data_IF_741819627894
#
_entry.id   IF_741819627894
#
_cell.length_a   1.000
_cell.length_b   1.000
_cell.length_c   1.000
_cell.angle_alpha   90.00
_cell.angle_beta   90.00
_cell.angle_gamma   90.00
#
_symmetry.space_group_name_H-M   'P 1'
#
loop_
_entity.id
_entity.type
_entity.pdbx_description
1 polymer ?
#
# COMPACT_ATOMS: atom_id res chain seq x y z
N UNK A 1 -24.00 -2.92 -30.03
CA UNK A 1 -24.32 -1.47 -28.91
C UNK A 1 -22.81 -1.12 -28.18
N UNK A 2 -22.34 -2.19 -27.71
CA UNK A 2 -21.14 -1.83 -26.61
C UNK A 2 -20.19 -1.09 -26.73
N UNK A 3 -19.82 -1.08 -28.35
CA UNK A 3 -18.52 -0.05 -28.95
C UNK A 3 -18.87 1.49 -29.09
N UNK A 4 -19.92 1.35 -29.17
CA UNK A 4 -20.67 3.06 -29.13
C UNK A 4 -20.50 3.84 -28.36
N UNK A 5 -20.92 3.31 -26.99
CA UNK A 5 -21.43 3.82 -25.91
C UNK A 5 -20.15 3.99 -25.01
N UNK A 6 -18.54 2.95 -25.49
CA UNK A 6 -17.14 3.12 -25.03
C UNK A 6 -16.76 3.98 -25.77
N UNK A 7 -16.67 4.26 -27.24
CA UNK A 7 -16.64 5.25 -27.67
C UNK A 7 -16.75 6.61 -27.70
N UNK A 8 -18.28 7.06 -26.77
CA UNK A 8 -18.87 7.98 -26.30
C UNK A 8 -18.37 8.59 -24.92
N UNK A 9 -18.24 7.57 -24.28
CA UNK A 9 -17.58 7.88 -22.84
C UNK A 9 -16.40 8.05 -22.87
N UNK A 10 -15.37 7.42 -23.52
CA UNK A 10 -13.69 7.99 -23.82
C UNK A 10 -13.43 9.52 -24.65
N UNK A 11 -14.65 9.82 -25.70
CA UNK A 11 -14.84 11.15 -25.77
C UNK A 11 -15.05 12.24 -24.62
N UNK A 12 -15.93 12.01 -23.98
CA UNK A 12 -16.56 12.65 -22.80
C UNK A 12 -15.43 12.74 -21.50
N UNK A 13 -14.38 11.74 -21.74
CA UNK A 13 -13.33 11.91 -20.69
C UNK A 13 -12.38 12.76 -21.09
N UNK A 14 -12.24 12.40 -22.68
CA UNK A 14 -11.28 13.20 -23.19
C UNK A 14 -11.19 14.53 -23.02
N UNK A 15 -12.78 15.18 -23.30
CA UNK A 15 -13.03 17.12 -23.26
C UNK A 15 -12.90 17.44 -21.98
N UNK A 16 -13.10 16.49 -20.83
CA UNK A 16 -12.69 16.83 -19.20
C UNK A 16 -11.61 17.27 -19.34
N UNK A 17 -10.93 16.69 -19.67
CA UNK A 17 -8.91 16.73 -19.78
C UNK A 17 -8.61 18.00 -20.52
N UNK A 18 -8.76 18.26 -21.62
CA UNK A 18 -8.99 18.97 -22.94
C UNK A 18 -8.11 18.47 -23.97
N UNK A 19 -8.37 19.08 -25.00
CA UNK A 19 -7.81 17.66 -26.43
C UNK A 19 -6.07 18.14 -26.21
N UNK A 20 -5.49 19.05 -26.15
CA UNK A 20 -4.22 19.29 -25.58
C UNK A 20 -3.40 18.76 -24.49
N UNK A 21 -4.53 18.06 -23.44
CA UNK A 21 -4.03 17.48 -22.07
C UNK A 21 -2.36 16.31 -22.47
N UNK A 22 -2.57 16.05 -23.71
CA UNK A 22 -1.18 14.64 -23.50
C UNK A 22 -1.98 13.56 -22.90
N UNK A 23 -3.17 13.75 -22.36
CA UNK A 23 -3.83 12.69 -21.13
C UNK A 23 -4.54 11.34 -22.24
N UNK A 24 -4.07 9.65 -21.94
CA UNK A 24 -3.94 8.97 -22.66
C UNK A 24 -5.54 8.10 -22.01
N UNK A 25 -6.80 8.62 -22.16
CA UNK A 25 -7.95 8.21 -21.40
C UNK A 25 -7.68 6.64 -21.80
N UNK A 26 -7.57 6.09 -22.85
CA UNK A 26 -8.24 4.57 -23.30
C UNK A 26 -6.80 3.95 -22.52
N UNK A 27 -5.87 4.13 -22.11
CA UNK A 27 -4.61 3.88 -21.22
C UNK A 27 -5.37 3.95 -20.06
N UNK A 28 -6.21 5.01 -19.69
CA UNK A 28 -6.52 5.40 -17.85
C UNK A 28 -7.65 4.23 -17.89
N UNK A 29 -8.73 3.55 -18.83
CA UNK A 29 -9.91 2.87 -18.30
C UNK A 29 -9.86 1.60 -18.74
N UNK A 30 -8.44 1.45 -19.14
CA UNK A 30 -7.89 -0.27 -19.22
C UNK A 30 -7.28 -0.57 -17.91
N UNK A 31 -6.38 0.19 -17.34
CA UNK A 31 -5.99 0.44 -15.94
C UNK A 31 -7.04 0.59 -15.00
N UNK A 32 -8.22 1.05 -15.36
CA UNK A 32 -9.36 1.36 -14.15
C UNK A 32 -10.05 1.75 -14.85
N UNK A 33 -10.94 -0.12 -15.09
CA UNK A 33 -11.99 -0.16 -16.30
C UNK A 33 -13.60 0.94 -15.36
N UNK A 34 -13.18 1.28 -13.94
CA UNK A 34 -14.13 1.50 -13.23
C UNK A 34 -15.18 2.89 -13.80
N UNK A 35 -13.96 3.87 -13.98
CA UNK A 35 -14.52 5.04 -15.20
C UNK A 35 -15.13 5.24 -16.17
N UNK A 36 -15.32 3.70 -16.98
CA UNK A 36 -16.04 3.65 -17.91
C UNK A 36 -17.46 4.03 -16.98
N UNK A 37 -18.48 3.34 -16.15
CA UNK A 37 -19.38 3.38 -15.29
C UNK A 37 -19.80 4.60 -14.21
N UNK A 38 -18.28 5.66 -14.04
CA UNK A 38 -18.46 6.33 -12.80
C UNK A 38 -19.38 8.11 -13.21
N UNK A 39 -19.53 8.59 -12.71
CA UNK A 39 -20.87 9.67 -12.33
C UNK A 39 -19.28 10.35 -12.94
N UNK A 40 -20.09 11.42 -14.11
CA UNK A 40 -19.18 12.62 -14.86
C UNK A 40 -18.78 13.51 -13.86
N UNK A 41 -20.33 14.17 -13.06
CA UNK A 41 -20.35 14.99 -11.88
C UNK A 41 -19.05 14.60 -11.12
N UNK A 42 -18.83 13.26 -10.45
CA UNK A 42 -18.05 12.90 -9.68
C UNK A 42 -16.46 12.93 -9.49
N UNK A 43 -16.38 12.61 -11.36
CA UNK A 43 -15.29 12.58 -12.00
C UNK A 43 -14.56 14.44 -12.33
N UNK A 44 -15.49 15.40 -12.82
CA UNK A 44 -15.55 16.46 -12.54
C UNK A 44 -14.89 17.45 -11.68
N UNK A 45 -16.04 17.17 -10.66
CA UNK A 45 -15.71 17.71 -9.45
C UNK A 45 -13.93 17.35 -8.61
N UNK A 46 -13.91 16.18 -8.58
CA UNK A 46 -12.68 15.69 -8.20
C UNK A 46 -11.35 16.25 -8.62
N UNK A 47 -11.58 16.28 -10.23
CA UNK A 47 -10.63 16.47 -11.35
C UNK A 47 -10.44 18.49 -11.02
N UNK A 48 -11.43 18.81 -10.64
CA UNK A 48 -11.04 20.63 -10.29
C UNK A 48 -10.76 20.37 -8.86
N UNK A 49 -10.95 20.05 -7.89
CA UNK A 49 -10.07 19.49 -6.52
C UNK A 49 -8.72 19.61 -6.75
N UNK A 50 -8.40 18.53 -7.83
CA UNK A 50 -7.18 18.34 -8.15
C UNK A 50 -6.74 19.73 -8.68
N UNK A 51 -6.87 20.21 -9.45
CA UNK A 51 -6.37 21.38 -10.29
C UNK A 51 -6.18 22.51 -9.55
N UNK A 52 -7.49 22.59 -7.90
CA UNK A 52 -7.09 23.62 -7.22
C UNK A 52 -6.31 23.46 -6.29
N UNK A 53 -5.61 22.38 -6.16
CA UNK A 53 -4.27 21.99 -4.75
C UNK A 53 -3.17 22.04 -5.43
N UNK A 54 -2.94 21.34 -6.40
CA UNK A 54 -2.11 21.17 -7.70
C UNK A 54 -1.32 22.95 -8.30
N UNK A 55 -2.02 24.19 -8.01
CA UNK A 55 -2.08 25.19 -8.96
C UNK A 55 -2.32 24.52 -10.53
N UNK A 56 -1.58 25.53 -11.05
CA UNK A 56 -0.96 25.36 -12.91
C UNK A 56 -0.04 24.73 -13.16
N UNK A 57 0.64 23.23 -12.12
CA UNK A 57 1.72 22.61 -12.34
C UNK A 57 1.14 21.80 -13.32
N UNK A 58 1.84 21.20 -14.46
CA UNK A 58 1.54 19.82 -15.16
C UNK A 58 1.72 18.70 -14.96
N UNK A 59 1.88 18.32 -13.27
CA UNK A 59 2.36 17.09 -12.80
C UNK A 59 1.01 16.58 -12.56
N UNK A 60 -0.19 17.09 -11.99
CA UNK A 60 -1.54 16.49 -12.00
C UNK A 60 -2.06 15.79 -12.82
N UNK A 61 -1.80 15.87 -14.31
CA UNK A 61 -2.34 15.25 -15.21
C UNK A 61 -1.86 13.73 -15.30
N UNK A 62 -0.68 13.99 -15.58
CA UNK A 62 0.59 12.92 -15.49
C UNK A 62 0.27 11.95 -14.46
N UNK A 63 -0.44 12.33 -12.87
CA UNK A 63 -0.46 11.69 -11.54
C UNK A 63 -1.51 11.06 -12.30
N UNK A 64 -3.00 11.63 -12.35
CA UNK A 64 -4.32 11.34 -12.86
C UNK A 64 -3.87 9.99 -13.59
N UNK A 65 -3.24 10.41 -14.88
CA UNK A 65 -3.03 9.19 -16.06
C UNK A 65 -2.20 7.83 -15.01
N UNK A 66 -1.56 8.35 -14.26
CA UNK A 66 -0.71 7.31 -13.42
C UNK A 66 -1.78 6.30 -12.77
N UNK A 67 -2.59 7.30 -12.31
CA UNK A 67 -3.25 6.76 -11.12
C UNK A 67 -4.54 7.01 -11.41
N UNK A 68 -5.44 6.38 -12.21
CA UNK A 68 -7.10 6.96 -12.38
C UNK A 68 -7.84 6.90 -11.99
N UNK A 69 -7.50 5.82 -10.80
CA UNK A 69 -8.48 5.48 -9.51
C UNK A 69 -8.83 6.75 -8.29
N UNK A 70 -7.87 7.92 -8.61
CA UNK A 70 -7.85 9.35 -7.95
C UNK A 70 -8.70 9.99 -8.09
N UNK A 71 -9.89 9.58 -9.54
CA UNK A 71 -11.11 10.62 -9.90
C UNK A 71 -12.12 10.14 -9.33
N UNK A 72 -12.32 8.92 -8.89
CA UNK A 72 -13.52 7.73 -8.11
C UNK A 72 -13.98 8.23 -7.12
N UNK A 73 -12.94 8.73 -6.57
CA UNK A 73 -13.03 8.95 -4.98
C UNK A 73 -12.69 10.35 -4.48
N UNK A 74 -13.65 10.84 -3.98
CA UNK A 74 -13.19 12.50 -3.53
C UNK A 74 -13.37 12.38 -1.72
N UNK A 75 -12.80 12.84 -1.17
CA UNK A 75 -13.12 13.59 0.40
C UNK A 75 -14.79 13.31 0.34
N UNK A 76 -15.37 12.63 1.98
CA UNK A 76 -16.64 12.64 1.98
C UNK A 76 -17.23 13.55 2.40
N UNK A 77 -18.44 13.96 1.92
CA UNK A 77 -19.24 15.53 1.93
C UNK A 77 -19.55 15.45 3.71
N UNK A 78 -18.64 14.35 4.62
CA UNK A 78 -19.27 14.45 5.87
C UNK A 78 -17.26 14.69 6.47
N UNK A 79 -16.45 15.74 5.83
CA UNK A 79 -15.69 15.60 6.06
C UNK A 79 -15.63 17.72 6.60
N UNK A 80 -16.35 17.97 6.28
CA UNK A 80 -17.20 19.81 6.47
C UNK A 80 -16.75 19.51 8.00
N UNK A 81 -15.29 20.09 8.77
CA UNK A 81 -15.74 20.27 9.79
C UNK A 81 -14.45 19.60 10.84
N UNK A 82 -13.53 18.41 9.99
CA UNK A 82 -12.33 18.37 10.92
C UNK A 82 -10.98 18.98 10.01
N UNK A 83 -9.90 18.55 10.83
CA UNK A 83 -8.83 19.52 10.28
C UNK A 83 -8.39 19.07 8.69
N UNK A 84 -8.87 19.69 8.02
CA UNK A 84 -8.66 19.57 6.85
C UNK A 84 -7.10 19.55 6.17
N UNK A 85 -6.84 18.58 4.86
CA UNK A 85 -5.40 18.48 4.77
C UNK A 85 -5.10 19.44 3.79
N UNK A 86 -4.06 19.75 4.40
CA UNK A 86 -3.07 20.96 3.62
C UNK A 86 -2.93 20.25 1.76
N UNK A 87 -2.75 21.32 1.22
CA UNK A 87 -2.51 20.94 -0.16
C UNK A 87 -1.23 20.27 -0.23
N UNK A 88 -0.35 20.82 -0.13
CA UNK A 88 0.76 19.88 0.17
C UNK A 88 0.47 18.19 0.98
N UNK A 89 0.08 17.85 1.73
CA UNK A 89 -0.05 16.82 2.44
C UNK A 89 -1.66 15.74 1.70
N UNK A 90 -2.02 16.51 0.70
CA UNK A 90 -2.79 15.69 -0.30
C UNK A 90 -2.35 15.74 -1.51
N UNK A 91 -1.38 16.28 -2.27
CA UNK A 91 -0.23 15.94 -2.92
C UNK A 91 0.07 14.89 -3.00
N UNK A 92 0.45 14.77 -1.53
CA UNK A 92 1.71 13.37 -1.40
C UNK A 92 0.55 12.25 -1.06
N UNK A 93 -0.29 12.33 -0.86
CA UNK A 93 -1.29 11.51 -0.68
C UNK A 93 -1.92 10.75 -1.82
N UNK A 94 -1.69 11.82 -3.24
CA UNK A 94 -1.84 11.41 -4.45
C UNK A 94 -0.92 10.72 -5.08
N UNK A 95 0.52 11.14 -4.90
CA UNK A 95 1.71 10.03 -5.38
C UNK A 95 1.22 8.73 -4.91
N UNK A 96 0.97 8.54 -3.68
CA UNK A 96 0.90 7.04 -3.57
C UNK A 96 -0.79 6.37 -4.10
N UNK A 97 -1.37 7.35 -4.81
CA UNK A 97 -2.87 6.37 -4.91
C UNK A 97 -3.84 6.60 -4.07
N UNK A 98 -4.46 7.34 -2.87
CA UNK A 98 -4.71 7.47 -1.83
C UNK A 98 -5.47 9.34 -2.19
N UNK A 99 -6.71 8.87 -1.82
CA UNK A 99 -7.77 9.65 -2.18
C UNK A 99 -7.59 10.93 -1.23
N UNK A 100 -7.24 10.94 0.25
CA UNK A 100 -7.34 11.35 0.75
C UNK A 100 -6.34 11.30 2.02
N UNK A 101 -5.99 12.01 3.14
CA UNK A 101 -5.19 12.17 4.14
C UNK A 101 -5.55 12.52 5.37
N UNK A 102 -6.84 12.96 5.03
CA UNK A 102 -7.71 12.91 6.26
C UNK A 102 -7.72 12.48 7.53
N UNK A 103 -8.13 13.02 8.40
CA UNK A 103 -7.40 13.20 9.92
C UNK A 103 -9.36 11.86 10.19
N UNK A 104 -10.06 11.56 9.77
CA UNK A 104 -11.13 10.49 9.15
C UNK A 104 -10.43 9.66 8.50
N UNK A 105 -10.10 9.57 7.29
CA UNK A 105 -9.32 8.40 6.12
C UNK A 105 -8.06 8.01 7.07
N UNK A 106 -7.27 8.32 7.35
CA UNK A 106 -6.14 8.32 8.23
C UNK A 106 -6.69 7.52 9.69
N UNK A 107 -7.57 7.92 10.01
CA UNK A 107 -7.94 6.85 11.16
C UNK A 107 -8.92 5.65 10.85
N UNK A 108 -9.36 5.54 9.57
CA UNK A 108 -10.63 4.53 9.39
C UNK A 108 -9.34 3.42 8.66
N UNK A 109 -7.79 3.83 7.83
CA UNK A 109 -7.22 2.90 7.16
C UNK A 109 -5.74 2.72 8.76
N UNK A 110 -6.06 3.05 10.06
CA UNK A 110 -5.17 2.93 11.13
C UNK A 110 -5.90 1.91 11.53
N UNK A 111 -7.71 1.57 11.43
CA UNK A 111 -8.35 0.81 11.94
C UNK A 111 -8.47 -0.65 10.81
N UNK A 112 -8.04 -0.06 9.88
CA UNK A 112 -7.76 -1.71 8.86
C UNK A 112 -6.43 -2.29 9.08
N UNK A 113 -6.00 -1.26 9.71
CA UNK A 113 -4.42 -2.04 9.96
C UNK A 113 -4.39 -2.78 11.38
N UNK A 114 -5.24 -2.49 11.94
CA UNK A 114 -5.71 -3.02 13.58
C UNK A 114 -6.23 -4.33 13.19
N UNK A 115 -7.04 -4.28 12.21
CA UNK A 115 -7.82 -5.62 11.89
C UNK A 115 -6.36 -6.59 11.43
N UNK A 116 -6.28 -5.98 10.56
CA UNK A 116 -5.04 -7.03 9.50
C UNK A 116 -4.21 -7.44 10.97
N UNK A 117 -3.55 -6.69 11.58
CA UNK A 117 -2.90 -7.41 12.66
C UNK A 117 -3.59 -8.32 13.65
N UNK A 118 -4.94 -8.09 13.80
CA UNK A 118 -5.63 -9.49 14.52
C UNK A 118 -6.02 -10.35 13.49
N UNK A 119 -5.90 -10.74 12.15
CA UNK A 119 -5.93 -11.59 11.62
C UNK A 119 -4.45 -12.09 10.93
N UNK A 120 -3.23 -11.59 11.11
CA UNK A 120 -2.20 -11.98 10.31
C UNK A 120 -1.19 -12.16 11.71
N UNK A 121 -1.61 -11.46 12.86
CA UNK A 121 -0.73 -11.40 14.44
C UNK A 121 0.43 -10.51 14.44
N UNK A 122 0.71 -9.63 13.26
CA UNK A 122 1.52 -8.46 12.53
C UNK A 122 0.76 -7.43 11.56
N UNK A 123 1.79 -6.33 12.13
CA UNK A 123 1.21 -4.92 11.20
C UNK A 123 2.43 -4.85 10.22
N UNK A 124 2.86 -6.13 9.68
CA UNK A 124 3.58 -6.03 8.24
C UNK A 124 2.98 -6.05 6.68
N UNK A 125 2.33 -4.99 6.07
CA UNK A 125 1.64 -5.47 4.94
C UNK A 125 2.31 -4.74 4.21
N UNK A 126 1.95 -5.54 2.65
CA UNK A 126 2.46 -5.47 1.81
C UNK A 126 3.29 -6.46 1.33
N UNK A 127 3.76 -7.38 1.94
CA UNK A 127 4.52 -8.54 1.59
C UNK A 127 3.49 -9.87 1.48
N UNK A 128 2.32 -9.71 1.32
CA UNK A 128 1.53 -11.10 1.34
C UNK A 128 0.69 -10.83 -0.04
N UNK A 129 0.09 -11.89 -0.99
CA UNK A 129 -0.20 -12.06 -1.76
C UNK A 129 -1.77 -11.59 -1.69
N UNK A 130 -1.98 -11.55 -0.84
CA UNK A 130 -3.62 -11.46 -0.79
C UNK A 130 -3.86 -10.22 0.23
N UNK A 131 -2.66 -9.23 0.40
CA UNK A 131 -2.90 -7.96 1.12
C UNK A 131 -3.39 -6.75 0.07
N UNK A 132 -4.66 -6.08 0.77
CA UNK A 132 -5.47 -5.16 0.30
C UNK A 132 -4.51 -4.14 -0.21
N UNK A 133 -4.99 -3.67 -1.56
CA UNK A 133 -3.94 -2.84 -2.48
C UNK A 133 -4.31 -1.55 -1.84
N UNK A 134 -5.08 -0.75 -0.90
CA UNK A 134 -5.17 0.65 -0.68
C UNK A 134 -4.57 0.08 1.02
N UNK A 135 -4.72 -0.84 1.75
CA UNK A 135 -3.81 -0.40 2.94
C UNK A 135 -2.16 -0.77 2.38
N UNK A 136 -1.92 -1.72 1.34
CA UNK A 136 -0.16 -1.56 1.09
C UNK A 136 0.18 0.02 0.36
N UNK A 137 -0.71 0.59 -0.74
CA UNK A 137 -0.38 2.16 -0.84
C UNK A 137 -0.33 2.80 0.71
N UNK A 138 -1.08 2.67 1.59
CA UNK A 138 -1.28 3.87 2.79
C UNK A 138 0.08 3.59 3.33
N UNK A 139 0.30 2.04 3.56
CA UNK A 139 1.29 1.49 4.18
C UNK A 139 3.02 1.88 3.84
N UNK A 140 2.93 1.97 2.31
CA UNK A 140 4.01 2.96 1.43
C UNK A 140 4.07 3.83 2.05
N UNK A 141 2.83 5.34 2.06
CA UNK A 141 2.79 6.20 2.34
C UNK A 141 3.64 6.47 3.54
N UNK A 142 3.09 5.76 4.54
CA UNK A 142 3.23 6.13 6.16
C UNK A 142 4.86 5.77 5.94
N UNK A 143 5.25 5.28 5.45
CA UNK A 143 6.81 4.83 5.37
C UNK A 143 7.81 5.33 4.56
N UNK A 144 7.12 6.51 3.79
CA UNK A 144 7.56 8.03 3.00
C UNK A 144 7.56 8.80 3.70
N UNK A 145 6.27 9.16 4.48
CA UNK A 145 6.65 10.82 5.57
C UNK A 145 7.23 9.61 6.62
N UNK A 146 7.66 8.98 7.16
CA UNK A 146 8.45 8.71 8.19
C UNK A 146 10.28 9.03 7.84
N UNK A 147 10.31 8.15 6.35
CA UNK A 147 11.46 8.65 5.93
C UNK A 147 12.37 10.47 5.63
N UNK A 148 10.92 10.66 4.96
CA UNK A 148 11.16 12.16 4.60
C UNK A 148 10.95 13.21 6.34
N UNK A 149 10.81 12.58 7.30
CA UNK A 149 10.13 13.66 8.54
C UNK A 149 9.55 14.06 8.13
N UNK A 150 8.07 13.82 7.46
CA UNK A 150 6.86 14.89 7.05
C UNK A 150 5.71 14.22 8.29
N UNK A 151 6.12 12.72 8.72
CA UNK A 151 5.38 12.04 9.82
C UNK A 151 4.84 13.24 11.00
N UNK A 152 3.78 13.50 11.25
CA UNK A 152 2.86 13.51 12.11
C UNK A 152 3.07 13.00 13.63
N UNK A 153 3.90 13.48 14.71
CA UNK A 153 4.07 12.99 15.82
C UNK A 153 3.09 11.48 16.33
N UNK A 154 2.02 12.34 16.45
CA UNK A 154 0.34 11.44 16.97
C UNK A 154 0.46 10.57 15.87
N UNK A 155 0.84 10.20 14.33
CA UNK A 155 0.60 9.34 13.61
C UNK A 155 1.79 8.53 13.66
N UNK A 156 2.57 9.22 14.03
CA UNK A 156 3.85 8.10 14.42
C UNK A 156 3.68 6.96 15.52
N UNK A 157 3.30 7.64 16.83
CA UNK A 157 2.59 7.14 18.08
C UNK A 157 2.15 6.15 17.87
N UNK A 158 0.65 6.10 17.04
CA UNK A 158 -0.44 4.97 16.84
C UNK A 158 0.41 3.95 15.93
N UNK A 159 0.69 3.98 15.03
CA UNK A 159 1.85 3.36 14.28
C UNK A 159 2.72 2.22 15.08
N UNK A 160 3.45 2.93 16.03
CA UNK A 160 4.63 2.09 16.75
C UNK A 160 3.85 1.24 17.98
N UNK A 161 2.71 2.00 18.47
CA UNK A 161 1.78 1.30 19.41
C UNK A 161 0.89 -0.08 18.62
N UNK A 162 0.84 -0.44 16.95
CA UNK A 162 0.40 -1.51 16.45
C UNK A 162 1.93 -2.55 16.24
N UNK A 163 2.93 -1.95 16.22
CA UNK A 163 3.87 -2.56 16.21
C UNK A 163 4.21 -2.69 14.55
N UNK A 164 3.85 -1.41 13.98
CA UNK A 164 4.25 -1.25 12.35
C UNK A 164 5.74 -0.87 12.55
N UNK A 165 6.39 -1.51 11.51
CA UNK A 165 8.04 -1.43 10.34
C UNK A 165 8.02 -0.12 9.62
N UNK A 166 8.94 0.34 9.97
CA UNK A 166 8.73 1.95 9.14
C UNK A 166 9.70 1.56 7.98
N UNK A 167 11.26 0.98 8.06
CA UNK A 167 11.91 0.11 7.94
C UNK A 167 11.14 -1.03 7.07
N UNK A 168 11.49 -0.92 5.65
CA UNK A 168 10.52 -1.97 4.06
C UNK A 168 10.96 -3.34 4.67
N UNK A 169 12.68 -3.15 4.41
CA UNK A 169 13.77 -4.86 4.63
C UNK A 169 13.22 -5.51 5.77
N UNK A 170 13.37 -4.43 7.01
CA UNK A 170 12.97 -5.16 8.00
C UNK A 170 11.42 -5.19 8.67
N UNK A 171 10.34 -4.69 8.06
CA UNK A 171 9.25 -5.06 7.42
C UNK A 171 8.95 -6.36 7.28
N UNK A 172 9.14 -6.55 5.93
CA UNK A 172 9.21 -8.12 5.45
C UNK A 172 10.02 -9.10 5.93
N UNK A 173 11.02 -8.97 6.81
CA UNK A 173 11.77 -9.84 7.14
C UNK A 173 11.12 -10.44 8.70
N UNK A 174 10.69 -9.60 9.52
CA UNK A 174 9.77 -9.28 10.48
C UNK A 174 8.65 -9.99 10.54
N UNK A 175 7.69 -9.79 9.22
CA UNK A 175 6.64 -10.89 8.45
C UNK A 175 7.06 -12.09 8.75
N UNK A 176 8.35 -12.33 7.85
CA UNK A 176 8.58 -13.81 7.67
C UNK A 176 9.19 -14.46 8.83
N UNK A 177 9.67 -13.93 9.87
CA UNK A 177 9.56 -14.07 11.82
C UNK A 177 8.24 -14.26 12.03
N UNK A 178 7.47 -13.57 12.01
CA UNK A 178 5.95 -13.67 12.82
C UNK A 178 5.43 -15.15 12.43
N UNK A 179 5.41 -15.53 10.99
CA UNK A 179 4.90 -16.48 10.58
C UNK A 179 5.79 -17.53 10.68
N UNK A 180 6.89 -17.68 11.21
CA UNK A 180 7.60 -18.99 11.79
C UNK A 180 7.61 -18.69 13.01
N UNK A 181 7.41 -17.90 13.82
CA UNK A 181 7.32 -18.41 15.14
C UNK A 181 5.61 -18.83 15.47
N UNK A 182 4.92 -18.40 14.62
CA UNK A 182 3.62 -19.19 14.83
C UNK A 182 2.92 -20.51 14.03
N UNK A 183 4.28 -21.01 12.99
CA UNK A 183 4.13 -22.04 12.29
C UNK A 183 4.92 -23.75 13.30
N UNK A 184 4.39 -23.25 14.84
CA UNK A 184 5.38 -24.42 15.78
C UNK A 184 4.35 -25.50 16.55
N UNK A 185 3.79 -26.30 15.52
CA UNK A 185 3.54 -27.31 15.49
C UNK A 185 3.22 -28.42 14.30
N UNK A 186 3.70 -29.19 13.76
CA UNK A 186 3.51 -30.50 13.22
C UNK A 186 2.45 -30.73 11.98
N UNK A 187 2.36 -29.47 11.27
CA UNK A 187 1.19 -29.24 9.99
C UNK A 187 1.76 -28.73 8.33
N UNK A 188 3.13 -29.67 8.50
CA UNK A 188 3.78 -29.66 7.19
C UNK A 188 2.89 -30.03 5.91
N UNK A 189 2.11 -30.91 6.07
CA UNK A 189 1.37 -31.43 5.16
C UNK A 189 -0.33 -30.72 5.11
N UNK A 190 -0.47 -30.30 4.56
CA UNK A 190 -2.05 -29.51 4.24
C UNK A 190 -2.27 -28.41 3.30
N UNK A 191 -2.14 -28.57 1.75
CA UNK A 191 -2.11 -27.84 0.86
C UNK A 191 -1.06 -26.63 0.83
N UNK A 192 -0.35 -26.48 1.82
CA UNK A 192 0.47 -25.48 1.93
C UNK A 192 2.39 -25.52 1.36
N UNK A 193 1.97 -26.34 0.59
CA UNK A 193 3.46 -27.18 -0.24
C UNK A 193 4.20 -25.54 -0.62
N UNK A 194 3.49 -24.58 -1.55
CA UNK A 194 4.31 -23.08 -1.77
C UNK A 194 4.41 -22.16 -1.05
N UNK A 195 4.00 -22.32 0.38
CA UNK A 195 4.06 -21.41 1.23
C UNK A 195 4.78 -21.91 2.22
N UNK A 196 4.58 -23.42 1.96
CA UNK A 196 5.92 -23.78 2.95
C UNK A 196 7.45 -24.08 2.60
N UNK A 197 7.13 -23.91 1.20
CA UNK A 197 8.71 -23.75 0.64
C UNK A 197 9.09 -22.31 0.57
N UNK A 198 8.13 -21.17 0.28
CA UNK A 198 9.23 -19.77 0.80
C UNK A 198 9.38 -19.47 1.97
N UNK A 199 8.99 -19.61 3.21
CA UNK A 199 9.67 -20.15 4.32
C UNK A 199 10.70 -21.08 4.60
N UNK A 200 10.58 -22.26 3.93
CA UNK A 200 11.95 -22.85 4.22
C UNK A 200 12.84 -22.58 3.41
N UNK A 201 12.86 -21.97 2.28
CA UNK A 201 13.56 -21.07 1.80
C UNK A 201 14.09 -20.22 2.33
N UNK A 202 13.57 -19.28 3.18
CA UNK A 202 13.98 -18.09 3.78
C UNK A 202 14.47 -18.34 5.28
N UNK A 203 14.05 -19.73 5.52
CA UNK A 203 15.16 -20.17 6.73
C UNK A 203 16.64 -20.70 6.28
N UNK A 204 16.67 -21.24 5.18
CA UNK A 204 17.84 -21.41 3.82
C UNK A 204 18.90 -20.16 4.39
N UNK A 205 17.92 -19.28 3.26
CA UNK A 205 18.94 -17.76 3.82
C UNK A 205 19.42 -17.00 4.82
N UNK A 206 18.18 -17.39 6.02
CA UNK A 206 18.81 -17.36 7.47
C UNK A 206 20.11 -17.86 8.01
N UNK A 207 19.97 -19.12 7.79
CA UNK A 207 21.14 -20.34 8.07
C UNK A 207 22.74 -19.94 7.00
N UNK A 208 22.52 -19.56 5.72
CA UNK A 208 23.31 -18.73 4.99
C UNK A 208 24.14 -17.63 5.33
N UNK A 209 23.09 -17.15 5.78
CA UNK A 209 23.51 -15.89 6.49
C UNK A 209 24.38 -15.43 7.58
N UNK A 210 23.71 -16.36 8.59
CA UNK A 210 24.57 -16.27 9.45
C UNK A 210 25.89 -16.86 9.22
N UNK A 211 26.62 -18.32 8.49
CA UNK A 211 27.20 -18.70 8.41
C UNK A 211 28.33 -17.58 7.94
N UNK A 212 27.90 -16.60 6.49
CA UNK A 212 28.57 -16.15 6.54
C UNK A 212 28.94 -14.60 7.27
N UNK A 213 28.77 -14.76 8.32
CA UNK A 213 28.35 -13.63 9.11
C UNK A 213 27.71 -11.93 8.85
N UNK A 214 26.63 -12.45 7.92
CA UNK A 214 26.12 -11.42 7.52
C UNK A 214 24.39 -10.76 8.13
N UNK A 215 24.43 -12.03 8.61
CA UNK A 215 22.85 -11.80 9.49
C UNK A 215 23.44 -11.01 10.67
N UNK A 216 22.42 -9.63 10.87
CA UNK A 216 22.05 -8.90 11.91
C UNK A 216 21.78 -9.11 12.90
N UNK A 217 22.41 -9.38 14.22
CA UNK A 217 22.45 -9.44 15.92
C UNK A 217 21.29 -9.82 16.20
N UNK A 218 20.39 -8.40 15.89
CA UNK A 218 19.27 -8.58 16.46
C UNK A 218 18.40 -9.76 15.93
N UNK A 219 17.87 -9.88 14.44
CA UNK A 219 17.97 -10.74 13.71
C UNK A 219 18.18 -12.46 14.37
N UNK A 220 19.21 -12.78 14.86
CA UNK A 220 20.10 -13.53 15.24
C UNK A 220 19.32 -14.02 16.81
N UNK A 221 18.79 -13.07 17.50
CA UNK A 221 18.54 -13.35 18.74
C UNK A 221 17.32 -13.19 18.72
N UNK A 222 16.24 -12.89 17.95
CA UNK A 222 15.07 -13.30 17.64
C UNK A 222 14.72 -14.72 16.93
N UNK A 223 15.49 -15.10 16.37
CA UNK A 223 15.32 -16.36 15.69
C UNK A 223 15.71 -17.32 16.86
N UNK A 224 16.80 -17.15 17.98
CA UNK A 224 17.73 -17.92 18.97
C UNK A 224 16.02 -18.14 19.97
N UNK A 225 15.72 -17.00 20.28
CA UNK A 225 14.35 -16.78 21.08
C UNK A 225 13.01 -18.02 20.61
N UNK A 226 13.12 -18.31 19.41
CA UNK A 226 11.83 -19.19 18.99
C UNK A 226 12.88 -20.92 18.49
N UNK A 227 14.00 -20.95 19.07
CA UNK A 227 14.52 -22.20 19.24
C UNK A 227 14.96 -22.80 17.55
N UNK A 228 15.05 -21.44 17.25
CA UNK A 228 15.66 -22.15 15.48
C UNK A 228 16.83 -22.67 15.61
N UNK A 229 16.31 -23.38 14.52
CA UNK A 229 17.29 -24.81 13.97
C UNK A 229 18.32 -24.03 13.42
N UNK A 230 19.13 -24.00 13.53
CA UNK A 230 20.27 -23.64 12.58
C UNK A 230 21.37 -24.57 11.94
N UNK A 231 21.02 -26.06 12.20
CA UNK A 231 21.77 -27.41 11.85
C UNK A 231 20.76 -27.87 10.42
N UNK A 232 20.04 -27.74 10.32
CA UNK A 232 19.04 -28.13 9.52
C UNK A 232 19.19 -28.10 7.91
N UNK A 233 18.97 -29.19 7.12
CA UNK A 233 19.72 -29.47 6.05
C UNK A 233 19.14 -28.02 5.19
N UNK A 234 20.15 -27.73 4.22
CA UNK A 234 19.74 -26.61 2.59
C UNK A 234 19.17 -27.32 2.11
N UNK A 235 18.05 -27.50 1.29
CA UNK A 235 17.38 -27.89 0.38
C UNK A 235 18.80 -27.90 -1.06
N UNK A 236 19.52 -27.62 -1.10
CA UNK A 236 20.55 -26.97 -1.95
C UNK A 236 21.95 -28.18 -1.35
N UNK A 237 21.89 -28.79 -0.41
CA UNK A 237 22.99 -29.81 -0.54
C UNK A 237 22.57 -30.86 -0.45
#
# INVERSE_FOLDING_TARGET
MQVRAVSARLLQLQSLFGEDSGVDVAAMLIREPQLAGADMKVIARRLLEMRLASGMQGDMLQMIQAQPGLLLHGPSAEDVGHQEDTDEERRRAWEFGLPSDSQQDWSRRLSDLRAYRDCHGDAHVGFRERDVPELIRWAAKQRSDWRSSAMRSDRKEALEALGFEFDEAKAEWMRWYAELATSTDDTMLGSGLSRDLYLYNWCSVQRIAKRSGALAQDRIVLLDAIAFDWTGADALS
#
